data_IF_310241952039
#
_entry.id   IF_310241952039
#
_cell.length_a   1.000
_cell.length_b   1.000
_cell.length_c   1.000
_cell.angle_alpha   90.00
_cell.angle_beta   90.00
_cell.angle_gamma   90.00
#
_symmetry.space_group_name_H-M   'P 1'
#
loop_
_entity.id
_entity.type
_entity.pdbx_description
1 polymer ?
#
# COMPACT_ATOMS: atom_id res chain seq x y z
N UNK A 1 -19.09 27.58 6.95
CA UNK A 1 -18.50 26.11 6.49
C UNK A 1 -17.64 25.72 6.91
N UNK A 2 -18.01 24.69 7.81
CA UNK A 2 -17.19 23.85 9.42
C UNK A 2 -16.45 23.04 8.77
N UNK A 3 -14.71 22.93 9.16
CA UNK A 3 -13.93 22.30 8.47
C UNK A 3 -14.19 21.26 8.91
N UNK A 4 -14.14 20.21 8.70
CA UNK A 4 -14.14 18.96 9.29
C UNK A 4 -12.82 18.32 9.45
N UNK A 5 -12.15 17.75 10.21
CA UNK A 5 -10.78 17.59 10.30
C UNK A 5 -10.57 16.26 9.36
N UNK A 6 -11.25 15.14 9.67
CA UNK A 6 -11.70 14.01 8.72
C UNK A 6 -11.92 13.91 7.30
N UNK A 7 -12.34 15.55 6.68
CA UNK A 7 -12.76 15.27 5.37
C UNK A 7 -10.80 15.84 5.18
N UNK A 8 -10.17 16.39 5.94
CA UNK A 8 -8.81 16.98 5.33
C UNK A 8 -7.67 15.87 5.42
N UNK A 9 -7.81 14.46 6.50
CA UNK A 9 -7.09 13.34 6.05
C UNK A 9 -7.59 12.53 5.05
N UNK A 10 -8.97 12.29 4.72
CA UNK A 10 -9.37 11.67 3.85
C UNK A 10 -8.51 12.26 2.21
N UNK A 11 -9.04 13.30 2.12
CA UNK A 11 -8.06 14.50 1.49
C UNK A 11 -6.86 13.92 1.27
N UNK A 12 -5.86 13.67 2.12
CA UNK A 12 -4.50 13.65 2.09
C UNK A 12 -4.13 12.49 1.72
N UNK A 13 -4.37 11.10 2.26
CA UNK A 13 -4.30 9.84 1.71
C UNK A 13 -4.81 9.82 0.61
N UNK A 14 -6.04 10.11 -0.28
CA UNK A 14 -6.64 9.97 -2.03
C UNK A 14 -5.03 10.84 -2.76
N UNK A 15 -4.79 11.95 -2.31
CA UNK A 15 -3.56 12.47 -2.68
C UNK A 15 -1.95 11.92 -2.71
N UNK A 16 -2.14 10.81 -2.10
CA UNK A 16 -0.99 10.05 -1.63
C UNK A 16 -0.91 8.84 -2.95
N UNK A 17 -2.09 8.30 -3.19
CA UNK A 17 -2.84 7.34 -4.10
C UNK A 17 -2.65 8.07 -5.27
N UNK A 18 -3.28 9.07 -5.54
CA UNK A 18 -3.09 9.79 -6.71
C UNK A 18 -1.84 10.01 -7.80
N UNK A 19 -0.89 10.51 -6.33
CA UNK A 19 0.49 10.97 -7.05
C UNK A 19 1.17 9.19 -7.09
N UNK A 20 1.06 8.29 -6.48
CA UNK A 20 1.47 7.52 -6.80
C UNK A 20 1.36 6.56 -8.20
N UNK A 21 -0.23 6.66 -8.68
CA UNK A 21 -0.64 5.99 -10.03
C UNK A 21 -0.50 6.90 -10.84
N UNK A 22 -0.84 8.47 -10.41
CA UNK A 22 -0.76 9.41 -11.10
C UNK A 22 -2.38 9.58 -11.95
N UNK A 23 -3.29 8.96 -10.81
CA UNK A 23 -4.86 9.55 -11.75
C UNK A 23 -5.32 9.87 -10.50
N UNK A 24 -6.27 10.97 -11.44
CA UNK A 24 -6.63 12.24 -10.71
C UNK A 24 -8.68 11.37 -10.25
N UNK A 25 -8.89 12.36 -9.41
CA UNK A 25 -10.56 12.11 -9.20
C UNK A 25 -10.44 10.30 -8.62
N UNK A 26 -9.78 9.90 -7.94
CA UNK A 26 -10.04 8.89 -6.97
C UNK A 26 -11.24 9.35 -5.69
N UNK A 27 -11.73 10.41 -5.66
CA UNK A 27 -12.88 10.38 -4.84
C UNK A 27 -14.61 9.54 -5.25
N UNK A 28 -14.20 9.57 -6.46
CA UNK A 28 -15.87 8.81 -7.88
C UNK A 28 -15.20 7.25 -7.95
N UNK A 29 -13.61 6.77 -7.40
CA UNK A 29 -13.30 6.04 -8.31
C UNK A 29 -14.40 4.33 -7.72
N UNK A 30 -14.70 4.28 -6.69
CA UNK A 30 -15.37 3.49 -6.29
C UNK A 30 -14.66 2.68 -4.73
N UNK A 31 -13.52 3.36 -4.67
CA UNK A 31 -12.64 2.81 -3.43
C UNK A 31 -13.15 3.33 -2.14
N UNK A 32 -13.17 2.64 -1.19
CA UNK A 32 -13.43 2.84 0.58
C UNK A 32 -12.13 4.00 0.79
N UNK A 33 -12.98 5.18 0.45
CA UNK A 33 -12.04 6.24 1.26
C UNK A 33 -11.75 6.50 3.14
N UNK A 34 -12.76 5.73 3.23
CA UNK A 34 -12.25 5.64 4.96
C UNK A 34 -11.82 4.54 5.39
N UNK A 35 -11.61 3.15 4.46
CA UNK A 35 -10.44 2.23 5.10
C UNK A 35 -9.01 2.91 4.96
N UNK A 36 -7.86 2.48 5.44
CA UNK A 36 -6.94 3.04 4.97
C UNK A 36 -6.50 1.57 3.86
N UNK A 37 -5.59 2.72 3.28
CA UNK A 37 -4.91 2.24 1.57
C UNK A 37 -3.36 1.31 2.54
N UNK A 38 -2.76 -0.32 2.38
CA UNK A 38 -1.80 -0.06 2.27
C UNK A 38 -0.86 -0.23 1.33
N UNK A 39 0.21 0.37 1.54
CA UNK A 39 1.62 -0.11 0.58
C UNK A 39 2.64 -1.06 1.09
N UNK A 40 3.13 -1.88 -0.03
CA UNK A 40 4.17 -2.76 0.85
C UNK A 40 5.10 -2.95 -0.05
N UNK A 41 6.13 -4.09 -0.66
CA UNK A 41 7.04 -4.12 -1.03
C UNK A 41 7.37 -5.63 -1.18
N UNK A 42 6.97 -6.08 -2.22
CA UNK A 42 7.11 -6.87 -2.95
C UNK A 42 8.68 -7.89 -2.53
N UNK A 43 8.97 -9.07 -3.38
CA UNK A 43 10.40 -9.77 -2.68
C UNK A 43 11.82 -9.30 -3.60
N UNK A 44 10.79 -8.81 -4.68
CA UNK A 44 11.91 -8.65 -5.88
C UNK A 44 11.82 -6.86 -5.88
N UNK A 45 11.54 -6.17 -5.05
CA UNK A 45 11.61 -5.08 -4.80
C UNK A 45 10.48 -3.85 -5.59
N UNK A 46 9.41 -4.23 -6.07
CA UNK A 46 8.60 -3.78 -6.69
C UNK A 46 7.44 -3.32 -5.60
N UNK A 47 7.00 -1.40 -5.66
CA UNK A 47 6.23 -1.62 -5.03
C UNK A 47 4.54 -1.58 -4.92
N UNK A 48 4.15 -2.21 -4.01
CA UNK A 48 2.65 -2.71 -3.74
C UNK A 48 1.73 -2.26 -3.46
N UNK A 49 0.09 -1.33 -3.93
CA UNK A 49 -0.54 -0.84 -2.78
C UNK A 49 -1.99 -1.58 -2.95
N UNK A 50 -2.08 -2.17 -1.70
CA UNK A 50 -3.89 -2.38 -1.61
C UNK A 50 -4.43 -1.32 -0.92
N UNK A 51 -6.12 -1.34 -1.63
CA UNK A 51 -7.03 -0.15 -1.44
C UNK A 51 -8.32 -1.55 -1.26
N UNK A 52 -9.44 -1.18 -0.32
CA UNK A 52 -10.49 -1.15 -0.38
C UNK A 52 -11.48 -0.78 -0.98
N UNK A 53 -12.21 -2.13 -1.54
CA UNK A 53 -13.00 -2.09 -3.08
C UNK A 53 -14.42 -1.36 -2.15
N UNK A 54 -15.46 -0.26 -2.04
CA UNK A 54 -16.87 -0.37 -1.59
C UNK A 54 -17.98 -0.40 -2.57
N UNK A 55 -17.47 -0.11 -4.05
CA UNK A 55 -18.40 -0.46 -5.16
C UNK A 55 -17.42 -0.88 -6.06
N UNK A 56 -17.77 -2.32 -6.45
CA UNK A 56 -16.91 -2.45 -7.78
C UNK A 56 -17.20 -2.24 -9.27
N UNK A 57 -18.54 -2.00 -9.37
CA UNK A 57 -19.40 -1.62 -10.58
C UNK A 57 -18.48 0.06 -10.75
N UNK A 58 -18.33 0.67 -9.69
CA UNK A 58 -18.07 2.23 -10.14
C UNK A 58 -16.35 1.99 -10.41
N UNK A 59 -16.10 1.08 -9.63
CA UNK A 59 -14.10 0.64 -9.81
C UNK A 59 -14.31 0.47 -11.51
N UNK A 60 -15.43 -0.29 -11.75
CA UNK A 60 -15.00 -0.81 -13.41
C UNK A 60 -14.95 0.30 -14.03
N UNK A 61 -16.47 1.12 -14.09
CA UNK A 61 -16.58 2.08 -14.93
C UNK A 61 -15.41 3.60 -14.60
N UNK A 62 -15.12 3.79 -13.74
CA UNK A 62 -13.98 4.43 -13.23
C UNK A 62 -12.88 4.12 -14.40
N UNK A 63 -12.19 3.11 -13.82
CA UNK A 63 -11.11 2.54 -14.78
C UNK A 63 -11.69 2.64 -16.70
N UNK A 64 -12.74 2.12 -17.11
CA UNK A 64 -13.45 2.36 -18.48
C UNK A 64 -13.47 3.51 -19.04
N UNK A 65 -13.90 5.03 -18.04
CA UNK A 65 -13.70 6.19 -18.30
C UNK A 65 -12.26 6.69 -18.62
N UNK A 66 -11.45 6.27 -17.90
CA UNK A 66 -9.58 6.02 -17.87
C UNK A 66 -8.92 5.71 -19.09
N UNK A 67 -9.73 4.88 -19.35
CA UNK A 67 -8.89 3.78 -20.34
C UNK A 67 -9.00 4.46 -21.91
N UNK A 68 -9.47 5.98 -22.19
CA UNK A 68 -9.48 7.24 -23.06
C UNK A 68 -8.43 7.26 -22.88
N UNK A 69 -7.14 7.36 -22.42
CA UNK A 69 -6.47 8.08 -22.00
C UNK A 69 -5.27 7.01 -22.56
N UNK A 70 -4.49 6.89 -23.41
CA UNK A 70 -3.33 5.85 -24.16
C UNK A 70 -2.72 5.17 -23.11
N UNK A 71 -2.00 5.98 -21.79
CA UNK A 71 -1.38 5.42 -20.98
C UNK A 71 -2.06 4.52 -20.23
N UNK A 72 -3.16 4.10 -20.41
CA UNK A 72 -4.39 3.51 -19.26
C UNK A 72 -5.55 2.51 -20.19
N UNK A 73 -4.50 0.97 -20.00
CA UNK A 73 -5.83 0.26 -21.22
C UNK A 73 -5.48 -1.14 -20.47
N UNK A 74 -6.42 -2.30 -21.05
CA UNK A 74 -6.83 -3.28 -20.76
C UNK A 74 -5.49 -4.14 -20.95
N UNK A 75 -5.00 -4.79 -20.27
CA UNK A 75 -3.64 -6.06 -20.18
C UNK A 75 -4.58 -7.15 -20.45
N UNK A 76 -5.12 -7.58 -19.40
CA UNK A 76 -5.72 -9.15 -19.67
C UNK A 76 -6.80 -8.84 -18.56
N UNK A 77 -7.45 -10.02 -19.05
CA UNK A 77 -8.61 -10.97 -18.04
C UNK A 77 -8.71 -11.96 -17.42
N UNK A 78 -8.47 -12.76 -16.13
CA UNK A 78 -8.16 -13.79 -15.81
C UNK A 78 -8.82 -13.90 -14.15
N UNK A 79 -9.64 -15.10 -14.12
CA UNK A 79 -10.17 -15.24 -13.16
C UNK A 79 -11.22 -14.27 -12.72
N UNK A 80 -12.22 -14.03 -14.15
CA UNK A 80 -13.01 -12.76 -13.68
C UNK A 80 -12.69 -11.24 -13.39
N UNK A 81 -10.89 -11.36 -12.82
CA UNK A 81 -10.72 -9.72 -12.74
C UNK A 81 -9.95 -9.21 -13.85
N UNK A 82 -10.30 -8.02 -14.12
CA UNK A 82 -9.69 -7.21 -15.26
C UNK A 82 -8.66 -6.12 -14.60
N UNK A 83 -7.24 -6.61 -15.82
CA UNK A 83 -6.13 -5.62 -15.35
C UNK A 83 -6.01 -4.84 -16.46
N UNK A 84 -5.56 -3.68 -15.85
CA UNK A 84 -5.05 -2.30 -16.43
C UNK A 84 -3.59 -2.25 -16.26
N UNK A 85 -2.92 -2.12 -17.50
CA UNK A 85 -1.73 -0.88 -17.53
C UNK A 85 -2.10 0.40 -17.08
N UNK A 86 -1.66 0.99 -16.11
CA UNK A 86 -1.76 2.33 -15.90
C UNK A 86 -0.20 3.23 -15.58
N UNK A 87 -0.11 3.78 -16.74
CA UNK A 87 1.35 3.60 -17.02
C UNK A 87 2.32 2.88 -16.87
N UNK A 88 3.47 2.64 -15.68
CA UNK A 88 4.04 2.06 -15.08
C UNK A 88 3.80 1.32 -13.73
N UNK A 89 2.27 0.70 -13.49
CA UNK A 89 2.08 0.17 -12.84
C UNK A 89 0.98 -0.71 -13.40
N UNK A 90 0.82 -2.05 -13.17
CA UNK A 90 -0.54 -2.54 -13.59
C UNK A 90 -1.45 -2.87 -12.10
N UNK A 91 -2.58 -2.95 -12.48
CA UNK A 91 -4.31 -2.43 -11.47
C UNK A 91 -4.94 -3.93 -12.01
N UNK A 92 -5.68 -4.39 -10.94
CA UNK A 92 -6.68 -5.39 -11.06
C UNK A 92 -7.15 -5.30 -9.85
N UNK A 93 -8.50 -5.65 -9.59
CA UNK A 93 -9.26 -5.65 -8.23
C UNK A 93 -10.40 -6.75 -8.38
N UNK A 94 -11.09 -6.95 -7.84
CA UNK A 94 -12.18 -8.01 -6.75
C UNK A 94 -12.85 -7.26 -6.30
N UNK A 95 -14.26 -7.78 -6.07
CA UNK A 95 -15.73 -7.07 -5.26
C UNK A 95 -15.08 -6.61 -4.01
N UNK A 96 -13.78 -6.63 -3.29
CA UNK A 96 -13.74 -6.30 -2.14
C UNK A 96 -12.03 -5.29 -2.16
N UNK A 97 -11.31 -5.91 -2.93
CA UNK A 97 -9.67 -5.61 -3.03
C UNK A 97 -9.45 -4.68 -4.42
N UNK A 98 -8.58 -3.52 -4.19
CA UNK A 98 -7.39 -3.40 -5.42
C UNK A 98 -6.37 -3.15 -5.36
N UNK A 99 -5.74 -4.49 -6.51
CA UNK A 99 -4.52 -4.05 -6.06
C UNK A 99 -3.49 -3.52 -7.60
N UNK A 100 -2.29 -2.49 -6.90
CA UNK A 100 -1.54 -2.15 -8.08
C UNK A 100 0.02 -2.82 -7.40
N UNK A 101 0.29 -2.66 -8.52
CA UNK A 101 1.64 -3.20 -8.48
C UNK A 101 2.88 -2.53 -9.99
N UNK A 102 4.15 -1.85 -9.32
CA UNK A 102 5.15 -1.14 -9.70
C UNK A 102 5.97 -0.40 -8.79
N UNK A 103 6.41 0.56 -10.03
CA UNK A 103 6.63 0.83 -11.36
C UNK A 103 7.60 -0.45 -11.71
N UNK A 104 6.58 -0.89 -13.18
CA UNK A 104 7.30 -2.01 -14.49
C UNK A 104 7.57 -1.45 -15.39
N UNK A 105 8.53 -1.92 -16.17
CA UNK A 105 8.37 -2.20 -17.35
C UNK A 105 7.61 -2.76 -17.64
N UNK A 106 7.20 -2.17 -19.46
CA UNK A 106 5.77 -3.02 -20.19
C UNK A 106 6.40 -4.56 -20.54
N UNK A 107 7.34 -4.75 -20.34
CA UNK A 107 7.78 -6.50 -20.59
C UNK A 107 7.52 -7.16 -19.18
N UNK A 108 7.32 -6.20 -18.04
CA UNK A 108 7.27 -7.05 -16.51
C UNK A 108 5.53 -7.24 -16.78
N UNK A 109 4.46 -6.54 -17.58
CA UNK A 109 3.37 -7.10 -17.15
C UNK A 109 2.45 -7.78 -17.17
N UNK A 110 2.83 -8.89 -17.55
CA UNK A 110 2.19 -10.59 -17.87
C UNK A 110 2.73 -11.26 -16.60
N UNK A 111 4.21 -10.26 -16.13
CA UNK A 111 4.11 -11.32 -14.64
C UNK A 111 3.51 -10.96 -13.89
N UNK A 112 3.39 -9.63 -14.21
CA UNK A 112 2.48 -8.84 -12.41
C UNK A 112 1.30 -9.18 -12.79
N UNK A 113 0.45 -9.23 -13.83
CA UNK A 113 -0.98 -10.00 -13.90
C UNK A 113 -0.89 -11.11 -13.35
N UNK A 114 0.11 -11.92 -13.03
CA UNK A 114 0.17 -13.15 -12.78
C UNK A 114 0.50 -13.28 -11.31
N UNK A 115 1.10 -12.39 -10.58
CA UNK A 115 1.20 -11.98 -9.61
C UNK A 115 0.13 -11.77 -8.72
N UNK A 116 -0.74 -10.80 -9.22
CA UNK A 116 -1.75 -9.92 -8.99
C UNK A 116 -3.21 -10.90 -8.93
N UNK A 117 -3.41 -11.39 -10.09
CA UNK A 117 -4.15 -12.90 -10.03
C UNK A 117 -4.23 -13.51 -9.02
N UNK A 118 -2.84 -13.95 -8.59
CA UNK A 118 -2.62 -15.32 -7.60
C UNK A 118 -2.85 -14.43 -6.05
N UNK A 119 -2.81 -12.80 -5.80
CA UNK A 119 -3.21 -12.72 -4.53
C UNK A 119 -4.64 -12.22 -4.45
N UNK A 120 -5.40 -12.01 -5.57
CA UNK A 120 -6.94 -11.65 -5.77
C UNK A 120 -7.90 -12.84 -5.39
N UNK A 121 -7.13 -13.97 -6.01
CA UNK A 121 -7.94 -15.03 -5.92
C UNK A 121 -7.22 -16.04 -4.41
N UNK A 122 -6.74 -15.28 -3.81
CA UNK A 122 -5.85 -16.29 -2.38
C UNK A 122 -6.91 -15.89 -1.28
N UNK A 123 -7.24 -17.08 -0.55
CA UNK A 123 -8.53 -16.70 0.45
C UNK A 123 -7.41 -16.33 1.69
N UNK A 124 -5.97 -16.19 1.63
CA UNK A 124 -5.40 -15.80 2.34
C UNK A 124 -5.78 -13.99 2.33
N UNK A 125 -6.08 -13.88 3.77
CA UNK A 125 -6.29 -12.24 4.44
C UNK A 125 -5.29 -11.44 4.55
N UNK A 126 -4.85 -10.46 3.71
CA UNK A 126 -3.41 -9.67 4.45
C UNK A 126 -3.55 -9.34 6.09
N UNK A 127 -5.12 -8.94 6.62
CA UNK A 127 -4.96 -9.05 7.57
C UNK A 127 -4.33 -10.36 8.96
N UNK A 128 -3.91 -11.26 8.15
CA UNK A 128 -3.10 -12.50 9.03
C UNK A 128 -1.77 -12.66 8.33
N UNK A 129 -1.29 -11.61 7.82
CA UNK A 129 -0.15 -11.08 7.84
C UNK A 129 0.82 -10.69 8.86
N UNK A 130 2.12 -11.66 9.43
CA UNK A 130 2.68 -11.41 10.49
C UNK A 130 2.70 -10.11 10.93
N UNK A 131 2.97 -8.53 10.23
CA UNK A 131 3.45 -7.55 10.15
C UNK A 131 1.68 -6.63 10.30
N UNK A 132 0.40 -7.26 10.07
CA UNK A 132 -0.45 -6.54 10.56
C UNK A 132 -0.94 -5.88 11.83
N UNK A 133 -0.81 -6.32 12.37
CA UNK A 133 -1.06 -5.88 14.26
C UNK A 133 -0.12 -4.70 14.46
N UNK A 134 0.96 -4.89 13.70
CA UNK A 134 1.77 -3.52 14.25
C UNK A 134 1.68 -2.10 13.13
N UNK A 135 0.29 -2.26 12.52
CA UNK A 135 -0.14 -1.50 11.74
C UNK A 135 -1.46 -0.99 11.38
N UNK A 136 -2.22 -1.79 12.32
CA UNK A 136 -3.30 -1.93 13.04
C UNK A 136 -3.25 -1.28 14.72
N UNK A 137 -1.92 -1.18 15.24
CA UNK A 137 -2.47 -1.33 16.44
C UNK A 137 -1.99 0.75 17.47
N UNK A 138 -1.62 1.36 15.78
CA UNK A 138 -1.25 2.65 15.96
C UNK A 138 -2.44 3.48 16.01
N UNK A 139 -2.48 4.61 16.36
CA UNK A 139 -3.43 5.68 16.71
C UNK A 139 -3.63 6.65 15.22
N UNK A 140 -4.49 7.26 14.99
CA UNK A 140 -4.35 7.92 13.75
C UNK A 140 -3.13 8.38 13.43
N UNK A 141 -2.13 8.23 12.87
CA UNK A 141 -1.11 8.57 11.96
C UNK A 141 -1.46 8.83 10.91
N UNK A 142 -1.29 9.95 10.04
CA UNK A 142 -0.87 9.85 8.75
C UNK A 142 -0.47 8.61 8.05
N UNK A 143 0.79 8.07 7.97
CA UNK A 143 1.55 6.66 7.51
C UNK A 143 2.11 5.72 8.71
N UNK A 144 1.71 4.46 8.71
CA UNK A 144 2.20 3.67 9.59
C UNK A 144 2.53 2.59 8.74
N UNK A 145 4.49 2.19 9.03
CA UNK A 145 5.47 1.40 8.41
C UNK A 145 5.22 0.20 9.40
N UNK A 146 5.08 -1.15 8.75
CA UNK A 146 5.67 -2.79 9.41
C UNK A 146 6.69 -3.11 8.38
N UNK A 147 8.08 -3.68 8.83
CA UNK A 147 8.45 -4.15 8.21
C UNK A 147 9.76 -5.12 8.62
N UNK A 148 9.91 -5.94 8.23
CA UNK A 148 11.17 -6.73 8.72
C UNK A 148 12.18 -5.80 8.82
N UNK A 149 13.45 -6.15 9.60
CA UNK A 149 14.75 -5.51 9.68
C UNK A 149 15.58 -6.12 8.56
N UNK A 150 15.42 -6.94 8.20
CA UNK A 150 15.83 -8.17 7.53
C UNK A 150 15.31 -7.29 5.68
N UNK A 151 14.50 -6.82 5.18
CA UNK A 151 13.67 -6.32 4.22
C UNK A 151 14.40 -5.22 3.64
N UNK A 152 15.07 -4.23 5.16
CA UNK A 152 15.32 -3.05 4.58
C UNK A 152 16.87 -3.35 3.88
N UNK A 153 16.86 -2.32 3.06
CA UNK A 153 18.39 -1.85 2.75
C UNK A 153 19.38 -1.29 3.30
N UNK A 154 20.33 -2.31 3.24
CA UNK A 154 21.56 -2.38 4.35
C UNK A 154 21.84 -1.13 4.86
N UNK A 155 22.49 -0.08 4.70
CA UNK A 155 22.55 1.50 4.54
C UNK A 155 21.43 2.01 5.46
N UNK A 156 20.43 1.59 5.46
CA UNK A 156 18.78 2.32 6.16
C UNK A 156 19.48 1.73 7.51
N UNK A 157 19.82 0.09 7.93
CA UNK A 157 19.62 -0.43 9.01
C UNK A 157 20.35 0.34 10.14
N UNK A 158 21.99 0.81 9.83
CA UNK A 158 22.84 1.57 10.85
C UNK A 158 21.42 2.62 11.74
N UNK A 159 21.05 3.38 10.57
CA UNK A 159 20.09 4.48 11.41
C UNK A 159 18.59 4.32 12.12
N UNK A 160 18.56 3.20 12.30
CA UNK A 160 17.17 2.79 12.96
C UNK A 160 17.54 1.93 13.84
N UNK A 161 19.01 1.35 14.14
CA UNK A 161 18.93 -0.03 14.87
C UNK A 161 20.25 1.37 15.99
N UNK A 162 20.29 2.95 15.80
CA UNK A 162 20.83 4.18 16.53
C UNK A 162 20.45 3.50 18.03
N UNK A 163 21.40 3.12 19.02
CA UNK A 163 21.25 2.71 20.59
C UNK A 163 20.94 1.30 20.84
N UNK A 164 20.98 0.37 19.72
CA UNK A 164 21.13 -1.15 20.30
C UNK A 164 22.22 -1.33 20.34
N UNK A 165 22.32 -2.33 21.30
CA UNK A 165 24.42 -3.14 21.54
C UNK A 165 24.39 -3.45 20.39
N UNK A 166 25.77 -3.16 20.08
CA UNK A 166 26.58 -4.09 19.08
C UNK A 166 26.32 -5.71 19.03
N UNK A 167 26.00 -6.28 18.03
CA UNK A 167 26.13 -7.43 17.94
C UNK A 167 24.75 -7.90 18.03
N UNK A 168 24.00 -6.97 18.65
CA UNK A 168 22.44 -7.63 18.24
C UNK A 168 21.10 -8.46 17.54
N UNK A 169 20.85 -9.56 17.50
CA UNK A 169 20.66 -9.93 16.09
C UNK A 169 19.25 -9.55 15.91
N UNK A 170 18.92 -9.15 15.02
CA UNK A 170 17.88 -8.00 14.22
C UNK A 170 17.13 -8.98 12.98
N UNK A 171 17.71 -10.73 13.03
CA UNK A 171 17.04 -11.26 11.68
C UNK A 171 15.95 -11.90 12.15
N UNK A 172 15.02 -11.43 13.46
CA UNK A 172 13.78 -11.52 13.75
C UNK A 172 12.68 -10.33 14.19
N UNK A 173 13.39 -9.19 13.98
CA UNK A 173 13.46 -7.84 14.71
C UNK A 173 12.63 -7.19 13.63
N UNK A 174 10.84 -6.51 14.05
CA UNK A 174 9.95 -6.11 13.06
C UNK A 174 10.39 -4.76 13.43
N UNK A 175 10.37 -3.94 12.51
CA UNK A 175 9.96 -2.33 12.69
C UNK A 175 9.24 -1.70 12.49
N UNK A 176 8.72 -0.96 13.51
CA UNK A 176 7.62 -0.45 13.56
C UNK A 176 8.15 1.13 13.06
N UNK A 177 7.25 2.07 12.49
CA UNK A 177 7.60 3.76 12.24
C UNK A 177 6.21 4.46 11.85
N UNK A 178 5.78 5.32 12.44
CA UNK A 178 4.92 6.48 12.30
C UNK A 178 5.54 7.78 11.70
N UNK A 179 4.35 8.40 10.87
CA UNK A 179 4.30 9.24 10.34
C UNK A 179 3.61 10.34 10.29
N UNK A 180 3.58 11.71 10.90
CA UNK A 180 3.06 12.40 10.95
C UNK A 180 3.20 13.85 10.15
N UNK A 181 1.93 14.40 9.78
CA UNK A 181 2.21 15.69 9.22
C UNK A 181 1.80 16.75 9.73
N UNK A 182 2.58 17.78 10.66
CA UNK A 182 1.68 18.67 11.86
C UNK A 182 2.11 20.01 10.79
N UNK A 183 1.48 20.67 9.79
CA UNK A 183 1.28 21.91 9.29
C UNK A 183 2.53 21.53 7.98
N UNK A 184 3.30 22.47 8.36
CA UNK A 184 4.58 21.83 7.94
C UNK A 184 5.78 21.32 8.60
N UNK A 185 5.94 20.27 9.26
CA UNK A 185 6.85 19.56 10.25
C UNK A 185 6.29 18.28 9.92
N UNK A 186 7.14 17.29 9.34
CA UNK A 186 7.17 16.15 9.19
C UNK A 186 7.60 15.46 10.76
N UNK A 187 6.80 14.58 11.29
CA UNK A 187 7.26 13.68 12.52
C UNK A 187 7.49 12.50 12.22
N UNK A 188 8.66 11.98 12.06
CA UNK A 188 9.02 10.65 12.48
C UNK A 188 9.31 9.99 13.57
N UNK A 189 8.82 8.65 14.23
CA UNK A 189 8.51 8.08 15.08
C UNK A 189 9.46 6.63 14.73
N UNK A 190 10.17 6.00 15.31
CA UNK A 190 10.14 4.57 15.20
C UNK A 190 10.51 3.68 16.02
N UNK A 191 10.42 2.36 16.09
CA UNK A 191 10.00 1.18 17.06
C UNK A 191 11.15 0.65 16.70
N UNK A 192 12.06 0.00 17.65
CA UNK A 192 12.62 -1.31 16.91
C UNK A 192 11.62 -3.05 17.66
N UNK A 193 10.82 -3.40 17.48
CA UNK A 193 9.91 -4.36 18.11
C UNK A 193 10.84 -6.16 18.00
N UNK A 194 10.69 -6.27 19.11
CA UNK A 194 11.01 -7.95 19.61
C UNK A 194 9.64 -8.97 19.37
N UNK A 195 9.97 -10.12 18.38
CA UNK A 195 8.74 -10.81 18.24
C UNK A 195 8.70 -11.56 19.82
N UNK A 196 9.17 -11.54 20.42
CA UNK A 196 9.03 -12.07 21.98
C UNK A 196 8.25 -11.55 23.04
N UNK A 197 7.70 -10.53 22.65
CA UNK A 197 6.97 -9.60 23.49
C UNK A 197 5.72 -9.52 23.20
N UNK A 198 5.03 -11.29 23.58
CA UNK A 198 3.86 -11.09 23.93
C UNK A 198 3.12 -10.04 24.90
N UNK A 199 2.48 -8.89 23.89
CA UNK A 199 1.59 -8.00 24.38
C UNK A 199 1.01 -8.25 25.77
N UNK A 200 1.05 -7.92 26.74
CA UNK A 200 0.79 -8.25 28.20
C UNK A 200 0.05 -6.55 28.18
#
# INVERSE_FOLDING_TARGET
MSFNPADSEVVSRLEILNSLIGIDDMQNSGLDTKSRPYIFITSVGNIGLCAKVADEEKVSSFFERLSVRPEIHIISTRNGCTFYSCRNFVVGWSSSTLLALGPLLPSAHSEAVGELSGYLDSDDSFAECRLFPYLNETDNHAISLATEATALPGPIIPFLTLGLPHGSDFSSCIISADMDIAGKTLMISSRPLSPDKKMS
#
